data_IF_959318413979
#
_entry.id   IF_959318413979
#
_cell.length_a   1.000
_cell.length_b   1.000
_cell.length_c   1.000
_cell.angle_alpha   90.00
_cell.angle_beta   90.00
_cell.angle_gamma   90.00
#
_symmetry.space_group_name_H-M   'P 1'
#
loop_
_entity.id
_entity.type
_entity.pdbx_description
1 polymer ?
#
# COMPACT_ATOMS: atom_id res chain seq x y z
N UNK A 1 26.37 -60.57 60.65
CA UNK A 1 25.94 -60.13 59.20
C UNK A 1 24.79 -59.14 59.51
N UNK A 2 25.34 -58.14 58.67
CA UNK A 2 24.79 -56.77 58.78
C UNK A 2 24.46 -56.32 57.57
N UNK A 3 23.05 -55.72 57.78
CA UNK A 3 22.12 -54.95 56.87
C UNK A 3 23.08 -54.06 55.73
N UNK A 4 22.41 -54.44 54.12
CA UNK A 4 22.76 -53.49 53.15
C UNK A 4 21.31 -52.46 52.97
N UNK A 5 21.66 -51.45 52.11
CA UNK A 5 21.16 -49.86 52.25
C UNK A 5 20.63 -49.93 51.43
N UNK A 6 19.71 -49.10 51.01
CA UNK A 6 19.25 -48.05 50.50
C UNK A 6 18.93 -47.77 48.67
N UNK A 7 17.86 -47.87 48.20
CA UNK A 7 17.58 -47.27 47.22
C UNK A 7 17.27 -45.95 46.56
N UNK A 8 18.10 -45.22 45.95
CA UNK A 8 17.88 -44.00 45.07
C UNK A 8 18.04 -44.00 43.81
N UNK A 9 16.78 -43.40 43.37
CA UNK A 9 16.29 -43.35 42.05
C UNK A 9 17.19 -42.17 41.54
N UNK A 10 17.74 -42.25 40.60
CA UNK A 10 18.58 -41.33 39.89
C UNK A 10 17.95 -40.68 38.78
N UNK A 11 17.32 -39.55 39.02
CA UNK A 11 16.67 -38.67 37.91
C UNK A 11 17.60 -38.12 37.37
N UNK A 12 17.47 -38.75 35.66
CA UNK A 12 18.41 -38.12 34.58
C UNK A 12 17.79 -36.34 34.63
N UNK A 13 18.50 -35.49 34.63
CA UNK A 13 18.71 -34.21 34.11
C UNK A 13 18.37 -34.20 32.96
N UNK A 14 17.06 -33.74 32.45
CA UNK A 14 16.48 -33.04 31.09
C UNK A 14 17.27 -31.88 30.66
N UNK A 15 17.62 -32.29 29.24
CA UNK A 15 18.54 -31.60 28.48
C UNK A 15 17.16 -30.19 27.91
N UNK A 16 17.70 -29.16 28.99
CA UNK A 16 16.60 -27.54 29.05
C UNK A 16 17.40 -27.49 27.83
N UNK A 17 16.73 -27.40 26.66
CA UNK A 17 17.15 -26.86 25.13
C UNK A 17 17.04 -25.34 25.71
N UNK A 18 18.21 -24.80 25.52
CA UNK A 18 17.89 -22.72 25.37
C UNK A 18 17.66 -22.13 24.82
N UNK A 19 16.44 -21.98 25.04
CA UNK A 19 16.08 -20.93 23.62
C UNK A 19 17.32 -19.66 23.50
N UNK A 20 17.56 -19.58 22.30
CA UNK A 20 19.03 -18.52 22.10
C UNK A 20 18.03 -17.06 22.04
N UNK A 21 18.37 -16.62 23.19
CA UNK A 21 18.34 -15.35 22.97
C UNK A 21 19.20 -14.73 22.05
N UNK A 22 18.12 -13.82 21.10
CA UNK A 22 18.53 -13.28 20.68
C UNK A 22 18.33 -11.68 20.55
N UNK A 23 19.03 -11.04 21.36
CA UNK A 23 18.77 -9.59 21.96
C UNK A 23 20.54 -9.53 22.30
N UNK A 24 20.77 -7.97 22.19
CA UNK A 24 21.95 -7.68 22.73
C UNK A 24 20.72 -7.38 24.49
N UNK A 25 21.26 -8.38 25.58
CA UNK A 25 21.32 -7.66 26.68
C UNK A 25 20.86 -6.11 26.54
N UNK A 26 19.86 -5.25 26.82
CA UNK A 26 19.90 -4.29 27.43
C UNK A 26 20.54 -3.77 27.63
N UNK A 27 21.60 -2.89 26.59
CA UNK A 27 22.88 -2.31 27.30
C UNK A 27 22.53 -1.17 28.33
N UNK A 28 22.50 -1.63 29.31
CA UNK A 28 22.70 -0.18 30.48
C UNK A 28 21.75 0.56 30.11
N UNK A 29 21.06 0.96 30.12
CA UNK A 29 19.64 1.65 31.28
C UNK A 29 19.69 2.63 29.98
N UNK A 30 19.22 3.17 28.62
CA UNK A 30 19.39 4.09 28.25
C UNK A 30 18.10 4.96 28.35
N UNK A 31 18.89 6.23 29.25
CA UNK A 31 18.57 7.15 29.86
C UNK A 31 17.30 7.65 28.58
N UNK A 32 16.34 6.88 28.52
CA UNK A 32 15.43 7.76 27.83
C UNK A 32 14.50 8.74 28.89
N UNK A 33 14.02 10.09 28.39
CA UNK A 33 13.60 11.13 29.37
C UNK A 33 11.94 10.15 29.39
N UNK A 34 11.45 10.14 30.39
CA UNK A 34 9.93 9.24 30.77
C UNK A 34 9.50 9.64 29.75
N UNK A 35 9.11 10.19 29.12
CA UNK A 35 7.95 10.72 27.76
C UNK A 35 8.87 10.28 26.51
N UNK A 36 9.70 9.81 26.25
CA UNK A 36 10.08 10.24 24.71
C UNK A 36 9.61 9.09 24.20
N UNK A 37 9.47 9.72 22.49
CA UNK A 37 8.93 8.59 22.27
C UNK A 37 10.17 8.81 20.88
N UNK A 38 10.25 7.62 19.65
CA UNK A 38 11.11 6.78 18.87
C UNK A 38 10.79 7.91 17.22
N UNK A 39 11.53 8.71 16.96
CA UNK A 39 11.42 8.38 15.57
C UNK A 39 12.57 7.33 14.98
N UNK A 40 11.46 6.68 13.86
CA UNK A 40 12.16 5.71 13.55
C UNK A 40 12.64 5.58 11.67
N UNK A 41 13.65 4.78 11.60
CA UNK A 41 13.89 4.82 10.03
C UNK A 41 14.08 2.93 9.96
N UNK A 42 13.58 2.20 9.38
CA UNK A 42 13.36 1.28 9.13
C UNK A 42 13.56 1.03 7.54
N UNK A 43 14.98 0.05 7.13
CA UNK A 43 15.36 -0.23 5.83
C UNK A 43 15.00 -1.85 5.58
N UNK A 44 14.00 -2.22 4.94
CA UNK A 44 13.58 -3.70 4.81
C UNK A 44 14.68 -4.12 3.60
N UNK A 45 15.84 -4.74 4.14
CA UNK A 45 16.80 -4.80 2.88
C UNK A 45 17.13 -6.49 1.54
N UNK A 46 16.52 -7.49 2.71
CA UNK A 46 16.10 -8.85 1.89
C UNK A 46 15.99 -9.65 2.51
N UNK A 47 15.24 -10.60 2.37
CA UNK A 47 14.45 -12.05 2.66
C UNK A 47 15.52 -13.03 2.10
N UNK A 48 16.16 -14.23 2.76
CA UNK A 48 16.48 -15.62 2.33
C UNK A 48 16.22 -16.59 2.79
N UNK A 49 15.84 -17.84 1.88
CA UNK A 49 15.27 -18.82 2.23
C UNK A 49 14.12 -18.99 2.55
N UNK A 50 13.12 -18.14 2.24
CA UNK A 50 11.58 -18.14 2.60
C UNK A 50 11.34 -19.08 1.74
N UNK A 51 9.82 -20.18 2.14
CA UNK A 51 9.11 -20.68 1.70
C UNK A 51 8.17 -20.28 0.51
N UNK A 52 8.10 -21.39 -0.26
CA UNK A 52 7.34 -21.16 -1.72
C UNK A 52 5.98 -21.06 -1.51
N UNK A 53 5.51 -19.97 -2.05
CA UNK A 53 3.87 -20.28 -2.08
C UNK A 53 3.58 -20.70 -3.46
N UNK A 54 4.18 -20.69 -4.41
CA UNK A 54 3.67 -21.57 -5.17
C UNK A 54 4.37 -23.37 -5.53
N UNK A 55 3.31 -23.77 -5.05
CA UNK A 55 3.96 -25.12 -4.26
C UNK A 55 3.24 -26.05 -5.76
N UNK A 56 2.17 -25.86 -6.02
CA UNK A 56 1.86 -26.67 -7.19
C UNK A 56 1.05 -25.78 -8.65
N UNK A 57 1.84 -24.54 -8.65
CA UNK A 57 1.17 -23.69 -9.87
C UNK A 57 1.49 -24.48 -11.11
N UNK A 58 0.73 -24.50 -12.14
CA UNK A 58 0.76 -24.88 -13.56
C UNK A 58 1.81 -23.40 -14.10
N UNK A 59 2.09 -22.69 -13.96
CA UNK A 59 3.17 -21.66 -14.00
C UNK A 59 4.66 -22.18 -13.79
N UNK A 60 4.74 -22.56 -12.09
CA UNK A 60 5.99 -22.77 -11.88
C UNK A 60 6.86 -24.03 -12.79
N UNK A 61 6.14 -25.05 -13.14
CA UNK A 61 5.94 -26.27 -14.15
C UNK A 61 6.40 -25.57 -15.93
N UNK A 62 6.23 -24.32 -15.98
CA UNK A 62 5.79 -23.91 -17.04
C UNK A 62 6.85 -23.08 -17.17
N UNK A 63 7.60 -22.46 -16.16
CA UNK A 63 8.65 -21.47 -15.74
C UNK A 63 10.25 -22.44 -15.53
N UNK A 64 9.86 -23.46 -15.63
CA UNK A 64 10.97 -24.65 -15.01
C UNK A 64 12.10 -24.18 -13.59
N UNK A 65 11.24 -23.52 -12.53
CA UNK A 65 11.79 -23.10 -11.85
C UNK A 65 11.07 -23.81 -10.82
N UNK A 66 12.32 -24.67 -9.54
CA UNK A 66 11.58 -26.13 -8.50
C UNK A 66 10.84 -25.46 -7.60
N UNK A 67 10.74 -24.32 -7.33
CA UNK A 67 9.69 -23.35 -5.84
C UNK A 67 9.81 -22.28 -6.14
N UNK A 68 9.15 -21.07 -6.39
CA UNK A 68 9.54 -19.18 -6.30
C UNK A 68 8.19 -19.16 -5.61
N UNK A 69 8.69 -17.39 -5.14
CA UNK A 69 7.71 -17.01 -4.57
C UNK A 69 7.86 -15.42 -5.45
N UNK A 70 6.88 -14.74 -5.35
CA UNK A 70 6.20 -13.37 -5.66
C UNK A 70 6.33 -12.01 -4.35
N UNK A 71 7.22 -12.61 -3.86
CA UNK A 71 7.08 -12.33 -2.22
C UNK A 71 7.15 -10.65 -1.70
N UNK A 72 6.40 -10.20 -0.47
CA UNK A 72 6.64 -8.41 -0.30
C UNK A 72 6.46 -8.58 1.13
N UNK A 73 6.83 -7.78 1.92
CA UNK A 73 6.37 -7.73 3.18
C UNK A 73 5.63 -6.30 3.75
N UNK A 74 5.27 -6.59 4.54
CA UNK A 74 4.08 -6.16 5.15
C UNK A 74 4.32 -5.40 6.62
N UNK A 75 4.58 -3.76 6.92
CA UNK A 75 5.04 -3.88 8.54
C UNK A 75 3.78 -3.30 9.22
N UNK A 76 3.74 -4.13 10.36
CA UNK A 76 2.61 -3.27 11.43
C UNK A 76 3.66 -2.90 12.80
N UNK A 77 2.75 -1.49 13.19
CA UNK A 77 3.56 -1.21 14.51
C UNK A 77 2.07 -0.86 15.23
N UNK A 78 2.11 -1.19 16.33
CA UNK A 78 0.97 -1.19 17.58
C UNK A 78 -0.07 -1.66 17.09
N UNK A 79 -0.22 -2.86 16.07
CA UNK A 79 -1.43 -3.94 15.49
C UNK A 79 -2.25 -2.84 14.43
N UNK A 80 -1.24 -1.94 14.18
CA UNK A 80 -2.04 -1.13 12.76
C UNK A 80 -1.22 -1.36 11.01
N UNK A 81 -1.40 -1.86 10.53
CA UNK A 81 -0.51 -2.23 9.35
C UNK A 81 -0.44 -0.76 8.95
N UNK A 82 0.94 -0.23 8.23
CA UNK A 82 0.90 0.67 8.34
C UNK A 82 1.59 1.01 6.54
N UNK A 83 2.19 -0.08 6.42
CA UNK A 83 3.58 0.29 4.84
C UNK A 83 3.68 -0.98 4.16
N UNK A 84 3.92 -1.48 2.86
CA UNK A 84 4.51 -2.51 2.45
C UNK A 84 5.12 -2.51 1.44
N UNK A 85 6.70 -3.61 1.26
CA UNK A 85 7.61 -3.12 0.34
C UNK A 85 6.75 -3.77 -0.80
N UNK A 86 7.32 -3.29 -2.60
CA UNK A 86 6.94 -4.07 -3.37
C UNK A 86 7.03 -5.31 -3.65
N UNK A 87 6.23 -6.07 -3.91
CA UNK A 87 6.51 -7.89 -4.84
C UNK A 87 8.16 -7.63 -5.62
N UNK A 88 8.68 -8.78 -4.74
CA UNK A 88 9.80 -9.06 -5.97
C UNK A 88 9.28 -10.50 -6.43
N UNK A 89 9.72 -10.94 -7.77
CA UNK A 89 9.10 -12.14 -8.57
C UNK A 89 9.62 -12.82 -8.34
N UNK A 90 9.65 -14.28 -8.43
CA UNK A 90 10.16 -15.55 -9.03
C UNK A 90 11.38 -15.93 -8.04
N UNK A 91 11.64 -15.39 -6.89
CA UNK A 91 12.70 -15.54 -5.99
C UNK A 91 12.62 -16.40 -4.91
N UNK A 92 13.46 -16.76 -3.73
CA UNK A 92 12.93 -17.14 -2.44
C UNK A 92 14.40 -16.56 -1.96
N UNK A 93 14.87 -15.55 -2.02
CA UNK A 93 15.73 -14.62 -1.79
C UNK A 93 15.65 -13.00 -2.47
N UNK A 94 14.73 -12.94 -1.70
CA UNK A 94 14.04 -11.15 -2.40
C UNK A 94 14.92 -10.44 -1.93
N UNK A 95 15.11 -9.14 -2.98
CA UNK A 95 15.87 -7.85 -2.16
C UNK A 95 15.27 -6.90 -2.96
N UNK A 96 15.12 -6.01 -1.11
CA UNK A 96 14.25 -4.59 -1.30
C UNK A 96 14.66 -3.16 -1.57
N UNK A 97 15.61 -3.47 -0.31
CA UNK A 97 16.43 -2.28 -0.14
C UNK A 97 15.19 -1.23 0.22
N UNK A 98 14.23 -1.27 0.73
CA UNK A 98 13.15 -0.15 0.75
C UNK A 98 12.83 0.68 2.11
N UNK A 99 13.04 1.81 2.44
CA UNK A 99 13.58 2.74 3.57
C UNK A 99 11.78 3.01 3.94
N UNK A 100 11.70 3.12 5.22
CA UNK A 100 10.07 3.66 5.88
C UNK A 100 10.49 4.01 6.85
N UNK A 101 9.84 5.56 6.85
CA UNK A 101 10.01 6.56 8.10
C UNK A 101 8.28 6.77 8.95
N UNK A 102 9.04 6.26 10.27
CA UNK A 102 7.99 6.42 11.38
C UNK A 102 8.20 7.61 12.51
N UNK A 103 7.32 8.45 12.90
CA UNK A 103 7.48 9.07 13.80
C UNK A 103 6.40 8.68 15.16
N UNK A 104 7.05 9.43 16.71
CA UNK A 104 6.20 8.77 17.20
C UNK A 104 5.85 7.75 17.80
N UNK A 105 6.92 6.39 17.77
CA UNK A 105 6.66 5.38 17.90
C UNK A 105 6.77 5.03 19.52
N UNK A 106 6.10 4.38 20.44
CA UNK A 106 6.65 4.26 21.82
C UNK A 106 7.93 3.29 21.76
N UNK A 107 8.82 3.69 22.79
CA UNK A 107 9.73 2.82 22.99
C UNK A 107 8.42 1.50 23.48
N UNK A 108 9.55 0.39 22.97
CA UNK A 108 9.29 -0.92 23.37
C UNK A 108 7.95 -1.34 22.40
N UNK A 109 7.74 -0.24 21.80
CA UNK A 109 6.42 -1.41 20.20
C UNK A 109 6.83 -2.50 19.86
N UNK A 110 6.24 -3.67 19.60
CA UNK A 110 6.09 -4.72 19.15
C UNK A 110 5.84 -4.19 17.25
N UNK A 111 6.78 -4.40 16.69
CA UNK A 111 6.68 -4.11 15.16
C UNK A 111 7.02 -5.17 14.38
N UNK A 112 6.04 -5.58 13.89
CA UNK A 112 5.66 -7.06 13.31
C UNK A 112 6.26 -7.01 11.57
N UNK A 113 6.49 -7.97 10.88
CA UNK A 113 6.82 -7.87 9.32
C UNK A 113 6.14 -9.02 9.16
N UNK A 114 4.85 -9.26 8.35
CA UNK A 114 4.36 -10.17 7.81
C UNK A 114 4.85 -10.67 6.29
N UNK A 115 5.78 -11.58 5.91
CA UNK A 115 5.53 -11.70 4.45
C UNK A 115 4.37 -12.48 3.76
N UNK A 116 4.07 -12.34 2.51
CA UNK A 116 3.36 -12.68 1.32
C UNK A 116 4.01 -13.12 0.36
N UNK A 117 2.85 -14.28 -0.42
CA UNK A 117 3.55 -14.43 -1.56
C UNK A 117 2.43 -13.79 -2.87
N UNK A 118 2.75 -12.52 -3.65
CA UNK A 118 1.93 -12.05 -4.41
C UNK A 118 1.07 -12.83 -5.46
N UNK A 119 -0.19 -12.67 -5.14
CA UNK A 119 -1.13 -13.55 -6.37
C UNK A 119 -2.42 -12.96 -6.76
N UNK A 120 -2.81 -13.37 -7.88
CA UNK A 120 -4.05 -12.77 -8.34
C UNK A 120 -5.19 -12.45 -7.71
N UNK A 121 -5.50 -13.27 -6.55
CA UNK A 121 -6.59 -13.38 -5.57
C UNK A 121 -6.50 -13.03 -4.55
N UNK A 122 -5.55 -13.86 -3.72
CA UNK A 122 -5.66 -13.73 -2.31
C UNK A 122 -3.81 -14.80 -2.13
N UNK A 123 -3.28 -13.47 -1.42
CA UNK A 123 -1.48 -13.92 -1.31
C UNK A 123 -1.60 -14.47 -0.04
N UNK A 124 -0.56 -15.19 -0.49
CA UNK A 124 -0.01 -16.84 0.29
C UNK A 124 0.44 -16.30 1.58
N UNK A 125 0.28 -16.88 2.86
CA UNK A 125 1.51 -16.35 4.15
C UNK A 125 2.56 -16.99 3.44
N UNK A 126 4.00 -16.41 3.72
CA UNK A 126 5.65 -16.67 3.50
C UNK A 126 5.78 -17.17 4.67
N UNK A 127 5.28 -16.22 5.78
CA UNK A 127 5.21 -16.45 7.54
C UNK A 127 5.58 -14.85 8.07
N UNK A 128 5.79 -14.96 9.76
CA UNK A 128 5.87 -13.87 10.33
C UNK A 128 7.16 -13.71 10.81
N UNK A 129 7.62 -12.70 11.14
CA UNK A 129 8.70 -11.37 12.14
C UNK A 129 8.24 -10.87 13.01
N UNK A 130 9.45 -10.34 14.09
CA UNK A 130 9.18 -9.22 15.05
C UNK A 130 9.96 -8.54 15.79
N UNK A 131 10.18 -7.81 15.76
CA UNK A 131 11.51 -6.54 16.98
C UNK A 131 10.74 -5.70 17.82
N UNK A 132 11.55 -5.77 18.38
CA UNK A 132 10.95 -4.37 19.19
C UNK A 132 11.58 -3.21 19.21
N UNK A 133 11.02 -1.85 19.14
CA UNK A 133 11.32 -0.78 18.78
C UNK A 133 12.29 -0.38 19.65
N UNK A 134 13.44 0.23 19.57
CA UNK A 134 14.50 0.25 20.28
C UNK A 134 15.71 1.80 20.78
N UNK A 135 16.00 2.34 21.43
CA UNK A 135 16.92 3.72 21.10
C UNK A 135 17.97 2.92 20.06
N UNK A 136 18.56 3.45 19.20
CA UNK A 136 19.59 3.43 18.61
C UNK A 136 20.72 4.75 18.97
N UNK A 137 20.43 5.53 19.38
CA UNK A 137 21.45 6.67 19.63
C UNK A 137 21.89 7.77 17.97
N UNK A 138 20.62 7.34 17.20
CA UNK A 138 20.96 7.20 15.74
C UNK A 138 22.21 6.56 14.80
N UNK A 139 22.91 5.61 15.48
CA UNK A 139 23.24 4.51 15.02
C UNK A 139 22.71 3.49 14.12
N UNK A 140 22.84 2.87 12.69
CA UNK A 140 21.99 1.93 11.78
C UNK A 140 22.86 0.91 12.55
N UNK A 141 21.80 0.03 12.52
CA UNK A 141 21.72 -1.17 13.66
C UNK A 141 21.18 -2.57 12.54
N UNK A 142 21.70 -3.08 11.92
CA UNK A 142 21.56 -4.27 10.96
C UNK A 142 21.23 -5.77 12.23
N UNK A 143 19.75 -6.15 11.56
CA UNK A 143 19.52 -7.62 12.04
C UNK A 143 19.35 -8.24 11.06
N UNK A 144 19.38 -9.45 11.50
CA UNK A 144 18.88 -11.07 10.27
C UNK A 144 17.49 -11.57 11.46
N UNK A 145 16.40 -11.35 10.99
CA UNK A 145 15.38 -11.60 11.80
C UNK A 145 15.13 -13.41 11.30
N UNK A 146 15.32 -14.19 12.22
CA UNK A 146 14.34 -15.62 11.67
C UNK A 146 12.96 -15.76 11.43
N UNK A 147 12.07 -16.02 10.47
CA UNK A 147 10.82 -16.06 9.68
C UNK A 147 10.19 -16.98 10.38
N UNK A 148 8.83 -17.22 10.97
CA UNK A 148 8.10 -18.32 11.20
C UNK A 148 7.08 -18.60 10.62
N UNK A 149 6.79 -19.52 10.12
CA UNK A 149 5.27 -19.70 9.49
C UNK A 149 4.77 -21.12 10.59
N UNK A 150 3.88 -20.60 11.26
CA UNK A 150 2.94 -21.89 11.54
C UNK A 150 4.12 -22.91 12.56
N UNK A 151 4.80 -21.87 13.24
CA UNK A 151 5.78 -22.17 14.00
C UNK A 151 7.02 -23.01 13.93
N UNK A 152 7.38 -23.06 12.31
CA UNK A 152 8.37 -23.90 11.80
C UNK A 152 9.34 -23.01 11.24
N UNK A 153 10.25 -22.87 11.14
CA UNK A 153 11.45 -21.83 10.48
C UNK A 153 11.06 -21.72 8.82
N UNK A 154 10.58 -20.14 8.45
CA UNK A 154 10.48 -20.25 7.15
C UNK A 154 11.65 -19.01 6.55
N UNK A 155 12.72 -19.12 6.68
CA UNK A 155 13.79 -17.94 6.54
C UNK A 155 14.30 -17.31 7.37
N UNK A 156 15.11 -16.57 6.97
CA UNK A 156 15.34 -15.18 7.38
C UNK A 156 15.40 -13.86 6.72
N UNK A 157 15.04 -12.56 7.54
CA UNK A 157 14.61 -11.79 6.46
C UNK A 157 15.99 -10.40 7.34
N UNK A 158 17.01 -9.67 6.85
CA UNK A 158 17.44 -8.43 7.16
C UNK A 158 16.89 -7.08 7.26
N UNK A 159 16.69 -6.48 8.04
CA UNK A 159 16.47 -5.23 8.17
C UNK A 159 17.32 -4.19 9.08
N UNK A 160 17.58 -3.28 8.66
CA UNK A 160 18.26 -1.85 9.43
C UNK A 160 17.38 -1.14 9.88
N UNK A 161 17.28 -0.78 11.34
CA UNK A 161 16.77 0.26 11.52
C UNK A 161 18.09 1.24 12.56
N UNK A 162 17.15 2.32 12.22
CA UNK A 162 17.89 3.57 12.95
C UNK A 162 16.93 4.44 13.71
N UNK A 163 17.08 4.88 14.70
CA UNK A 163 16.27 5.54 15.51
C UNK A 163 16.54 6.53 16.75
N UNK A 164 15.98 7.52 16.80
CA UNK A 164 16.41 8.65 18.21
C UNK A 164 15.05 9.00 18.85
N UNK A 165 15.06 9.29 20.07
CA UNK A 165 14.31 9.73 20.96
C UNK A 165 14.26 11.42 20.34
N UNK A 166 13.13 11.68 20.78
CA UNK A 166 12.21 12.63 20.58
C UNK A 166 11.68 13.18 21.81
N UNK A 167 11.58 13.94 22.43
CA UNK A 167 10.27 14.95 23.31
C UNK A 167 9.13 15.48 22.11
N UNK A 168 8.29 14.36 22.63
CA UNK A 168 7.34 14.76 21.99
C UNK A 168 6.25 16.26 21.84
N UNK A 169 6.30 16.63 20.85
CA UNK A 169 5.83 18.28 20.91
C UNK A 169 3.99 17.30 21.16
N UNK A 170 2.93 18.03 21.80
CA UNK A 170 1.40 17.64 22.20
C UNK A 170 0.88 17.48 21.37
N UNK A 171 0.07 16.43 21.74
CA UNK A 171 -0.46 14.91 21.27
C UNK A 171 0.61 14.24 20.28
N UNK A 172 1.26 13.03 21.17
CA UNK A 172 1.39 12.19 20.13
C UNK A 172 0.44 11.29 19.43
N UNK A 173 0.60 11.12 18.15
CA UNK A 173 0.20 10.36 16.80
C UNK A 173 1.65 9.78 16.40
N UNK A 174 1.04 8.11 16.20
CA UNK A 174 2.20 7.48 15.89
C UNK A 174 1.61 8.31 14.15
N UNK A 175 3.10 8.52 13.51
CA UNK A 175 2.73 8.98 11.96
C UNK A 175 3.98 8.92 11.07
N UNK A 176 3.46 8.06 9.71
CA UNK A 176 4.16 7.84 8.86
C UNK A 176 4.35 9.20 8.09
N UNK A 177 5.47 9.30 7.40
CA UNK A 177 6.75 10.03 6.73
C UNK A 177 7.27 10.12 5.21
N UNK A 178 7.56 10.61 4.77
CA UNK A 178 8.71 10.71 3.85
C UNK A 178 8.11 9.92 2.23
N UNK A 179 9.16 9.80 1.49
CA UNK A 179 8.57 9.57 0.70
C UNK A 179 7.09 8.39 0.11
N UNK A 180 5.52 8.74 -0.73
CA UNK A 180 5.21 7.89 -0.78
C UNK A 180 5.16 6.91 -1.75
N UNK A 181 4.86 5.21 -1.44
CA UNK A 181 5.33 4.38 -2.69
C UNK A 181 4.08 4.76 -4.12
N UNK A 182 4.65 4.14 -5.16
CA UNK A 182 3.37 3.91 -6.01
C UNK A 182 3.60 2.91 -7.01
N UNK A 183 2.35 2.06 -7.55
CA UNK A 183 2.44 1.24 -8.43
C UNK A 183 1.89 1.76 -9.99
N UNK A 184 2.47 1.70 -11.19
CA UNK A 184 1.80 2.15 -12.12
C UNK A 184 1.66 0.40 -13.02
N UNK A 185 0.10 0.18 -13.13
CA UNK A 185 -0.32 -0.77 -13.85
C UNK A 185 -0.71 0.12 -15.27
N UNK A 186 0.13 -1.15 -16.31
CA UNK A 186 -0.34 -0.89 -17.98
C UNK A 186 -0.93 -2.49 -17.93
N UNK A 187 -2.00 -2.19 -18.84
CA UNK A 187 -3.75 -3.40 -19.02
C UNK A 187 -2.87 -3.60 -20.35
N UNK A 188 -1.24 -3.64 -21.23
CA UNK A 188 -1.35 -4.05 -22.39
C UNK A 188 -0.98 -6.10 -21.91
N UNK A 189 -2.47 -6.80 -22.22
CA UNK A 189 -2.21 -7.93 -21.76
C UNK A 189 -1.13 -8.50 -22.50
N UNK A 190 -0.12 -9.53 -21.90
CA UNK A 190 1.12 -9.70 -22.55
C UNK A 190 1.25 -10.79 -23.16
N UNK A 191 0.47 -10.32 -24.48
CA UNK A 191 0.13 -11.47 -25.11
C UNK A 191 -0.22 -11.12 -26.73
N UNK A 192 -1.18 -9.71 -26.29
CA UNK A 192 -1.95 -9.57 -27.62
C UNK A 192 -1.71 -7.92 -28.33
N UNK A 193 -0.65 -7.34 -28.00
CA UNK A 193 -0.85 -5.96 -28.15
C UNK A 193 0.46 -5.35 -27.82
N UNK A 194 1.71 -5.92 -27.88
CA UNK A 194 3.25 -5.51 -27.78
C UNK A 194 3.61 -4.86 -29.29
N UNK A 195 3.20 -4.94 -30.06
CA UNK A 195 3.79 -4.79 -31.63
C UNK A 195 3.46 -3.38 -32.55
N UNK A 196 2.64 -2.49 -31.77
CA UNK A 196 3.11 -0.85 -32.71
C UNK A 196 2.02 0.05 -31.88
N UNK A 197 1.95 0.14 -30.40
CA UNK A 197 1.16 1.44 -29.36
C UNK A 197 1.97 2.24 -29.52
N UNK A 198 1.14 3.42 -29.66
CA UNK A 198 1.90 4.91 -29.91
C UNK A 198 1.74 5.04 -28.20
N UNK A 199 2.55 5.95 -27.72
CA UNK A 199 3.11 6.36 -26.56
C UNK A 199 1.87 6.79 -25.72
N UNK A 200 0.68 7.64 -26.51
CA UNK A 200 -0.27 8.06 -25.79
C UNK A 200 -1.22 6.78 -25.43
N UNK A 201 -1.49 5.85 -26.77
CA UNK A 201 -1.94 4.69 -26.11
C UNK A 201 -1.63 3.96 -25.23
N UNK A 202 -0.73 3.90 -24.59
CA UNK A 202 0.08 3.61 -23.11
C UNK A 202 -0.06 4.28 -21.80
N UNK A 203 -0.30 5.31 -22.17
CA UNK A 203 -0.36 6.42 -21.07
C UNK A 203 -1.74 6.79 -20.81
N UNK A 204 -2.75 6.67 -21.66
CA UNK A 204 -4.09 6.22 -21.42
C UNK A 204 -4.29 4.97 -20.93
N UNK A 205 -3.45 3.60 -21.02
CA UNK A 205 -4.06 2.83 -20.34
C UNK A 205 -3.45 2.26 -19.05
N UNK A 206 -2.88 3.69 -17.98
CA UNK A 206 -2.04 3.30 -16.96
C UNK A 206 -3.42 3.65 -16.17
N UNK A 207 -3.30 2.12 -15.00
CA UNK A 207 -4.07 2.25 -13.44
C UNK A 207 -2.62 2.81 -12.25
N UNK A 208 -3.11 3.85 -11.39
CA UNK A 208 -1.94 4.49 -11.05
C UNK A 208 -2.89 3.69 -9.03
N UNK A 209 -1.42 3.41 -7.95
CA UNK A 209 -1.78 3.08 -6.70
C UNK A 209 -0.56 3.81 -6.15
N UNK A 210 -1.11 4.33 -5.16
CA UNK A 210 -0.46 5.34 -4.34
C UNK A 210 -0.79 4.79 -2.93
N UNK A 211 0.57 4.51 -1.73
CA UNK A 211 0.42 4.41 -1.00
C UNK A 211 0.51 5.13 -0.04
N UNK A 212 -1.17 5.94 0.56
CA UNK A 212 -0.83 6.83 1.41
C UNK A 212 -0.54 6.99 2.77
N UNK A 213 0.05 7.92 3.32
CA UNK A 213 0.44 7.73 4.64
C UNK A 213 -0.76 8.21 5.46
N UNK A 214 -0.90 7.71 6.79
CA UNK A 214 -1.84 8.52 8.14
C UNK A 214 -3.35 8.29 7.43
N UNK A 215 -3.60 7.86 5.77
CA UNK A 215 -5.13 7.67 6.12
C UNK A 215 -6.08 7.99 7.24
N UNK A 216 -6.45 6.92 8.08
CA UNK A 216 -7.35 6.83 8.92
C UNK A 216 -7.26 8.21 9.96
N UNK A 217 -6.03 9.06 9.93
CA UNK A 217 -5.80 10.36 10.95
C UNK A 217 -6.15 11.48 10.06
N UNK A 218 -6.89 11.19 8.95
CA UNK A 218 -7.52 12.43 7.84
C UNK A 218 -9.48 11.78 7.57
N UNK A 219 -9.27 10.47 7.14
CA UNK A 219 -10.27 10.03 6.55
C UNK A 219 -10.91 8.92 7.76
N UNK A 220 -11.77 9.59 8.44
CA UNK A 220 -12.29 8.23 9.89
C UNK A 220 -13.90 7.57 9.03
N UNK A 221 -14.26 8.17 8.43
CA UNK A 221 -15.62 7.73 8.13
C UNK A 221 -15.77 6.91 6.56
N UNK A 222 -16.41 6.04 6.51
CA UNK A 222 -16.62 5.06 4.88
C UNK A 222 -17.80 5.47 4.80
N UNK A 223 -17.70 5.83 3.26
CA UNK A 223 -19.24 6.30 2.59
C UNK A 223 -19.36 5.34 1.44
N UNK A 224 -20.57 4.85 1.97
CA UNK A 224 -21.63 3.75 1.33
C UNK A 224 -21.51 4.24 0.33
N UNK A 225 -22.04 3.19 -1.38
CA UNK A 225 -22.56 3.55 -2.35
C UNK A 225 -23.65 4.28 -2.21
N UNK A 226 -23.97 4.94 -3.48
CA UNK A 226 -25.22 6.03 -3.96
C UNK A 226 -26.19 5.06 -3.61
N UNK A 227 -27.17 5.02 -2.54
CA UNK A 227 -28.59 4.10 -3.27
C UNK A 227 -29.65 4.59 -4.21
N UNK A 228 -29.46 6.15 -4.64
CA UNK A 228 -29.90 6.90 -5.62
C UNK A 228 -30.08 6.82 -6.99
N UNK A 229 -29.08 6.09 -7.13
CA UNK A 229 -28.15 5.78 -8.40
C UNK A 229 -28.79 4.74 -9.24
N UNK A 230 -29.69 4.69 -9.99
CA UNK A 230 -30.42 3.05 -10.32
C UNK A 230 -29.11 2.23 -11.44
N UNK A 231 -27.87 3.08 -11.78
CA UNK A 231 -26.80 1.96 -12.81
C UNK A 231 -26.16 1.61 -11.35
N UNK A 232 -26.11 2.08 -10.32
CA UNK A 232 -25.26 1.84 -9.32
C UNK A 232 -25.85 0.67 -8.51
N UNK A 233 -27.10 1.04 -8.61
CA UNK A 233 -28.07 -0.01 -7.60
C UNK A 233 -28.25 -1.81 -8.45
N UNK A 234 -27.90 -1.62 -9.60
CA UNK A 234 -27.61 -2.71 -10.44
C UNK A 234 -26.94 -3.41 -9.85
N UNK A 235 -25.79 -3.27 -9.79
CA UNK A 235 -24.30 -3.72 -9.18
C UNK A 235 -24.44 -3.76 -7.60
N UNK A 236 -25.26 -3.33 -6.50
CA UNK A 236 -24.73 -3.30 -5.09
C UNK A 236 -25.88 -3.70 -4.74
N UNK A 237 -27.30 -3.26 -5.17
CA UNK A 237 -28.57 -3.64 -4.23
C UNK A 237 -28.66 -5.03 -4.49
N UNK A 238 -29.61 -6.06 -3.79
CA UNK A 238 -29.86 -6.92 -3.47
C UNK A 238 -31.10 -7.28 -4.42
N UNK A 239 -31.87 -6.35 -4.54
CA UNK A 239 -32.97 -6.69 -5.19
C UNK A 239 -33.22 -6.32 -6.60
N UNK A 240 -31.52 -6.39 -7.17
CA UNK A 240 -31.61 -6.54 -8.66
C UNK A 240 -30.91 -8.33 -8.90
N UNK A 241 -31.49 -9.35 -9.17
CA UNK A 241 -30.80 -10.92 -9.09
C UNK A 241 -29.30 -10.81 -10.23
N UNK A 242 -29.12 -9.87 -10.89
CA UNK A 242 -27.61 -9.96 -11.74
C UNK A 242 -27.07 -9.32 -11.19
N UNK A 243 -26.85 -8.77 -9.60
CA UNK A 243 -26.34 -7.80 -9.06
C UNK A 243 -25.23 -8.53 -8.59
N UNK A 244 -24.92 -9.92 -8.11
CA UNK A 244 -23.75 -10.57 -7.61
C UNK A 244 -22.75 -11.42 -8.67
N UNK A 245 -23.32 -11.31 -9.76
CA UNK A 245 -22.62 -11.45 -11.15
C UNK A 245 -21.64 -10.25 -11.68
N UNK A 246 -22.00 -9.03 -11.74
CA UNK A 246 -21.88 -7.62 -12.20
C UNK A 246 -20.50 -7.15 -11.30
N UNK A 247 -21.17 -7.44 -10.06
CA UNK A 247 -20.20 -7.02 -9.13
C UNK A 247 -18.83 -7.97 -8.90
N UNK A 248 -19.24 -9.14 -9.06
CA UNK A 248 -18.07 -10.09 -9.45
C UNK A 248 -17.15 -9.88 -10.42
N UNK A 249 -17.71 -9.65 -11.73
CA UNK A 249 -16.78 -9.30 -13.17
C UNK A 249 -16.37 -8.49 -12.87
N UNK A 250 -16.40 -6.97 -12.18
CA UNK A 250 -15.80 -5.92 -11.72
C UNK A 250 -14.53 -6.08 -10.83
N UNK A 251 -15.23 -6.77 -10.08
CA UNK A 251 -14.21 -7.64 -8.81
C UNK A 251 -12.97 -8.12 -9.68
N UNK A 252 -13.20 -9.30 -10.58
CA UNK A 252 -12.58 -9.70 -11.19
C UNK A 252 -11.44 -8.78 -12.15
N UNK A 253 -12.09 -7.39 -12.93
CA UNK A 253 -11.87 -6.80 -13.77
C UNK A 253 -10.72 -6.00 -12.58
N UNK A 254 -10.85 -5.33 -11.38
CA UNK A 254 -10.28 -4.71 -10.68
C UNK A 254 -8.89 -5.72 -10.21
N UNK A 255 -9.20 -6.87 -9.62
CA UNK A 255 -8.28 -7.48 -10.08
C UNK A 255 -6.87 -8.08 -10.79
N UNK A 256 -7.06 -7.93 -12.05
CA UNK A 256 -6.55 -8.25 -13.07
C UNK A 256 -5.48 -6.78 -13.62
N UNK A 257 -6.42 -5.53 -13.14
CA UNK A 257 -5.82 -4.16 -13.79
C UNK A 257 -4.78 -3.90 -12.71
N UNK A 258 -4.94 -4.07 -11.08
CA UNK A 258 -4.12 -4.08 -10.31
C UNK A 258 -3.21 -5.69 -10.06
N UNK A 259 -3.06 -6.08 -11.00
CA UNK A 259 -2.06 -7.18 -10.82
C UNK A 259 -0.87 -6.65 -10.90
N UNK A 260 0.00 -7.36 -10.09
CA UNK A 260 1.28 -6.86 -10.12
C UNK A 260 2.25 -8.13 -10.85
N UNK A 261 3.08 -7.75 -12.05
CA UNK A 261 4.21 -8.37 -12.51
C UNK A 261 4.94 -7.96 -13.23
N UNK A 262 6.02 -8.55 -13.03
CA UNK A 262 7.51 -7.70 -13.86
C UNK A 262 7.88 -6.86 -14.89
N UNK A 263 6.67 -7.25 -15.79
CA UNK A 263 7.30 -6.56 -16.83
C UNK A 263 5.18 -5.73 -17.34
N UNK A 264 4.28 -5.57 -16.72
CA UNK A 264 2.97 -4.69 -16.78
C UNK A 264 2.67 -3.87 -15.69
N UNK A 265 3.96 -4.19 -14.29
CA UNK A 265 3.70 -2.93 -13.30
C UNK A 265 5.18 -2.38 -13.56
N UNK A 266 4.92 -0.81 -13.13
CA UNK A 266 5.99 -0.14 -12.76
C UNK A 266 6.11 0.35 -11.28
N UNK A 267 6.93 0.10 -10.21
CA UNK A 267 7.30 0.84 -8.95
C UNK A 267 8.32 1.67 -9.00
N UNK A 268 7.67 2.80 -7.78
CA UNK A 268 8.48 3.63 -7.43
C UNK A 268 8.29 4.53 -6.32
N UNK A 269 8.93 5.70 -5.82
CA UNK A 269 8.50 6.50 -4.77
C UNK A 269 8.41 8.05 -5.28
N UNK A 270 7.48 8.64 -4.81
CA UNK A 270 7.35 10.25 -4.96
C UNK A 270 7.72 11.04 -3.79
N UNK A 271 8.92 11.55 -3.86
CA UNK A 271 9.76 12.07 -2.64
C UNK A 271 9.10 13.92 -2.44
N UNK A 272 8.13 14.57 -3.29
CA UNK A 272 8.02 15.61 -3.71
C UNK A 272 6.66 15.73 -4.64
N UNK A 273 6.00 16.93 -4.74
CA UNK A 273 5.08 17.42 -5.34
C UNK A 273 5.44 17.42 -7.37
N UNK A 274 6.81 17.89 -7.19
CA UNK A 274 6.87 17.59 -8.63
C UNK A 274 7.10 16.44 -9.24
N UNK A 275 7.09 15.82 -8.89
CA UNK A 275 7.55 13.99 -8.59
C UNK A 275 6.21 13.71 -9.11
N UNK A 276 5.25 14.00 -8.57
CA UNK A 276 3.72 13.73 -8.19
C UNK A 276 3.74 14.53 -9.57
N UNK A 277 3.36 15.23 -10.02
CA UNK A 277 3.18 15.70 -11.21
C UNK A 277 3.56 14.78 -12.49
N UNK A 278 4.95 15.11 -12.62
CA UNK A 278 5.66 14.22 -13.29
C UNK A 278 5.00 12.94 -13.47
N UNK A 279 4.69 12.10 -12.87
CA UNK A 279 3.96 10.64 -12.40
C UNK A 279 2.68 10.52 -13.28
N UNK A 280 1.84 11.80 -13.14
CA UNK A 280 0.85 11.22 -13.99
C UNK A 280 1.02 12.47 -15.36
N UNK A 281 2.07 12.62 -15.79
CA UNK A 281 2.41 13.20 -17.05
C UNK A 281 1.77 14.94 -16.91
N UNK A 282 1.89 15.39 -15.66
CA UNK A 282 1.58 16.91 -15.57
C UNK A 282 0.31 16.92 -15.50
N UNK A 283 -0.36 16.24 -15.72
CA UNK A 283 -2.14 15.94 -15.61
C UNK A 283 -2.61 16.12 -17.33
N UNK A 284 -1.32 16.09 -18.32
CA UNK A 284 -1.49 16.32 -19.67
C UNK A 284 -1.31 15.00 -20.53
N UNK A 285 -2.12 14.88 -21.71
CA UNK A 285 -2.03 13.89 -22.74
C UNK A 285 -1.86 14.52 -24.07
N UNK A 286 -1.28 14.61 -25.17
CA UNK A 286 -1.03 15.34 -26.30
C UNK A 286 -0.80 16.55 -26.13
N UNK A 287 -0.72 17.33 -24.87
CA UNK A 287 -0.46 18.47 -24.92
C UNK A 287 -1.93 19.29 -24.33
N UNK A 288 -2.97 18.59 -24.05
CA UNK A 288 -4.41 18.57 -23.40
C UNK A 288 -4.52 17.75 -22.41
N UNK A 289 -5.10 19.17 -21.32
CA UNK A 289 -5.15 18.23 -20.06
C UNK A 289 -6.33 17.50 -19.93
N UNK A 290 -6.12 16.32 -18.93
CA UNK A 290 -6.78 15.15 -18.81
C UNK A 290 -7.59 15.29 -17.33
N UNK A 291 -8.74 14.87 -17.35
CA UNK A 291 -9.46 14.46 -16.00
C UNK A 291 -8.70 12.77 -15.59
N UNK A 292 -9.08 13.09 -14.04
CA UNK A 292 -8.86 11.79 -13.71
C UNK A 292 -9.70 10.88 -12.51
N UNK A 293 -10.12 9.92 -12.53
CA UNK A 293 -11.17 9.37 -11.95
C UNK A 293 -10.55 8.38 -10.70
N UNK A 294 -10.65 8.68 -9.75
CA UNK A 294 -10.47 8.16 -8.12
C UNK A 294 -10.70 7.60 -7.35
N UNK A 295 -10.02 6.87 -6.45
CA UNK A 295 -10.90 6.25 -5.06
C UNK A 295 -9.72 6.10 -4.04
N UNK A 296 -10.18 6.45 -2.67
CA UNK A 296 -9.59 6.38 -1.63
C UNK A 296 -9.85 5.45 -0.37
N UNK A 297 -8.65 4.16 -0.41
CA UNK A 297 -9.42 2.96 0.34
C UNK A 297 -8.07 3.28 1.73
N UNK A 298 -8.70 2.24 2.62
CA UNK A 298 -7.21 2.13 3.54
C UNK A 298 -6.22 1.84 3.03
N UNK A 299 -5.91 1.31 1.62
CA UNK A 299 -4.69 0.51 1.06
C UNK A 299 -4.34 1.74 0.30
N UNK A 300 -4.95 2.96 0.30
CA UNK A 300 -4.52 3.67 -0.40
C UNK A 300 -5.11 4.67 -1.63
N UNK A 301 -4.62 5.28 -2.55
CA UNK A 301 -5.09 6.03 -3.77
C UNK A 301 -5.28 5.33 -4.96
N UNK A 302 -6.10 4.76 -5.61
CA UNK A 302 -6.89 4.64 -6.72
C UNK A 302 -7.42 5.12 -7.82
N UNK A 303 -6.55 5.45 -8.86
CA UNK A 303 -6.63 6.32 -10.05
C UNK A 303 -6.52 6.34 -11.39
N UNK A 304 -7.08 6.64 -12.72
CA UNK A 304 -6.96 6.59 -13.79
C UNK A 304 -7.45 7.57 -15.03
N UNK A 305 -6.95 7.77 -15.79
CA UNK A 305 -7.49 8.66 -16.52
C UNK A 305 -9.05 8.77 -16.88
N UNK A 306 -9.76 9.37 -16.80
CA UNK A 306 -11.08 9.99 -17.34
C UNK A 306 -11.40 9.52 -18.53
N UNK A 307 -12.56 8.36 -19.17
CA UNK A 307 -12.53 8.19 -20.70
C UNK A 307 -11.83 7.70 -21.19
N UNK A 308 -10.30 7.11 -20.47
CA UNK A 308 -9.58 6.36 -21.24
C UNK A 308 -10.02 4.68 -21.66
N UNK A 309 -9.64 4.62 -23.12
CA UNK A 309 -10.18 3.90 -24.08
C UNK A 309 -10.40 2.66 -23.18
N UNK A 310 -8.71 2.12 -22.64
CA UNK A 310 -9.13 0.78 -21.91
C UNK A 310 -10.11 0.41 -20.66
N UNK A 311 -11.08 1.80 -19.97
CA UNK A 311 -12.09 1.50 -19.30
C UNK A 311 -13.23 2.01 -20.23
N UNK A 312 -13.39 2.18 -21.36
CA UNK A 312 -14.38 2.28 -21.96
C UNK A 312 -15.80 1.32 -21.86
N UNK A 313 -15.24 0.60 -21.66
CA UNK A 313 -16.69 -0.73 -21.76
C UNK A 313 -16.70 -0.70 -20.26
N UNK A 314 -16.43 -0.01 -19.52
CA UNK A 314 -16.77 -0.09 -17.84
C UNK A 314 -17.55 0.69 -17.48
N UNK A 315 -18.81 -0.41 -16.59
CA UNK A 315 -20.21 0.32 -15.71
C UNK A 315 -19.59 1.81 -15.37
N UNK A 316 -18.45 1.81 -14.47
CA UNK A 316 -17.97 2.80 -13.51
C UNK A 316 -16.27 2.69 -13.03
N UNK A 317 -15.73 3.68 -13.28
CA UNK A 317 -14.12 3.67 -12.94
C UNK A 317 -13.99 3.68 -11.30
N UNK A 318 -14.96 4.70 -10.63
CA UNK A 318 -15.04 4.39 -9.46
C UNK A 318 -15.03 3.01 -8.74
N UNK A 319 -16.04 2.54 -8.95
CA UNK A 319 -16.71 1.17 -9.24
C UNK A 319 -15.15 -0.21 -9.24
N UNK A 320 -14.73 0.07 -10.60
CA UNK A 320 -13.42 -0.11 -10.86
C UNK A 320 -12.23 -0.35 -9.66
N UNK A 321 -12.15 0.80 -9.04
CA UNK A 321 -11.04 1.50 -8.59
C UNK A 321 -11.44 0.87 -7.13
N UNK A 322 -12.61 1.07 -6.48
CA UNK A 322 -12.81 0.12 -5.26
C UNK A 322 -12.92 -1.08 -5.36
N UNK A 323 -12.70 -1.82 -6.31
CA UNK A 323 -12.76 -3.19 -6.47
C UNK A 323 -14.65 -3.78 -6.20
N UNK A 324 -15.50 -2.43 -6.55
CA UNK A 324 -16.99 -2.74 -5.83
C UNK A 324 -17.14 -2.97 -4.79
N UNK A 325 -16.63 -2.35 -3.55
CA UNK A 325 -15.98 -2.33 -2.62
C UNK A 325 -17.47 -1.76 -2.02
N UNK A 326 -18.30 -2.03 -0.59
CA UNK A 326 -19.85 -1.68 -0.33
C UNK A 326 -19.37 -0.31 0.10
N UNK A 327 -18.52 0.56 0.55
CA UNK A 327 -17.71 1.76 0.71
C UNK A 327 -16.30 2.01 0.53
N UNK A 328 -16.12 3.22 0.52
CA UNK A 328 -14.89 3.68 0.70
C UNK A 328 -14.18 5.11 1.27
N UNK A 329 -13.56 4.94 1.42
CA UNK A 329 -13.00 6.20 2.37
C UNK A 329 -12.86 7.59 1.65
N UNK A 330 -12.85 7.77 0.31
CA UNK A 330 -13.32 8.84 -0.60
C UNK A 330 -13.22 8.47 -2.12
N UNK A 331 -14.05 9.45 -2.65
CA UNK A 331 -13.99 9.24 -4.02
C UNK A 331 -14.01 10.53 -5.02
N UNK A 332 -13.79 10.53 -6.31
CA UNK A 332 -14.34 11.65 -6.90
C UNK A 332 -13.37 11.80 -8.37
N UNK A 333 -13.20 12.83 -8.80
CA UNK A 333 -12.30 13.23 -10.14
C UNK A 333 -10.67 13.87 -9.75
N UNK A 334 -9.82 14.66 -10.24
CA UNK A 334 -9.18 15.19 -10.38
C UNK A 334 -7.92 15.80 -11.51
N UNK A 335 -7.94 17.16 -11.51
CA UNK A 335 -7.10 17.44 -12.82
C UNK A 335 -5.67 18.38 -12.45
N UNK A 336 -4.76 18.52 -12.94
CA UNK A 336 -3.99 19.47 -12.88
C UNK A 336 -4.13 21.01 -13.52
N UNK A 337 -4.28 21.93 -12.80
CA UNK A 337 -4.54 22.85 -13.20
C UNK A 337 -2.72 23.68 -13.69
N UNK A 338 -2.33 24.86 -14.38
CA UNK A 338 -1.46 25.50 -14.28
C UNK A 338 -1.71 26.68 -13.67
N UNK A 339 -0.80 27.23 -12.68
CA UNK A 339 -0.98 28.66 -11.93
C UNK A 339 -0.55 29.50 -12.64
N UNK A 340 -1.07 30.53 -12.11
CA UNK A 340 -0.27 32.04 -12.98
C UNK A 340 1.43 32.31 -13.34
N UNK A 341 2.03 31.31 -12.05
CA UNK A 341 3.66 31.66 -12.54
C UNK A 341 4.26 29.91 -13.13
N UNK A 342 3.26 29.10 -13.57
CA UNK A 342 3.85 28.05 -14.26
C UNK A 342 4.04 26.78 -13.14
N UNK A 343 3.68 27.15 -12.00
CA UNK A 343 3.86 26.21 -11.39
C UNK A 343 2.47 24.92 -11.00
N UNK A 344 2.26 23.65 -11.12
CA UNK A 344 1.09 23.13 -10.96
C UNK A 344 0.37 22.97 -10.23
N UNK A 345 -0.94 23.35 -10.02
CA UNK A 345 -1.65 22.88 -8.97
C UNK A 345 -2.89 21.99 -8.85
N UNK A 346 -2.91 21.28 -8.04
CA UNK A 346 -3.94 19.59 -8.10
C UNK A 346 -5.25 20.54 -7.72
N UNK A 347 -6.21 20.08 -8.86
CA UNK A 347 -7.52 20.62 -8.01
C UNK A 347 -8.24 19.08 -8.41
N UNK A 348 -9.14 19.07 -6.77
CA UNK A 348 -9.55 17.68 -6.56
C UNK A 348 -11.05 17.73 -5.82
N UNK A 349 -11.76 16.72 -6.35
CA UNK A 349 -12.89 16.87 -5.59
C UNK A 349 -14.10 15.56 -5.20
N UNK A 350 -15.07 15.92 -5.07
CA UNK A 350 -16.13 14.70 -4.42
C UNK A 350 -16.87 13.84 -5.76
N UNK A 351 -16.61 14.18 -6.98
CA UNK A 351 -17.62 14.18 -7.85
C UNK A 351 -17.53 12.43 -8.31
N UNK A 352 -18.07 11.97 -7.54
CA UNK A 352 -18.23 10.42 -7.94
C UNK A 352 -19.89 10.23 -7.60
N UNK A 353 -20.27 9.65 -9.14
CA UNK A 353 -21.78 9.31 -9.11
C UNK A 353 -21.59 7.79 -8.23
N UNK A 354 -20.65 7.13 -7.85
CA UNK A 354 -20.67 5.69 -7.04
C UNK A 354 -20.77 6.16 -5.53
N UNK A 355 -20.00 6.65 -5.10
CA UNK A 355 -19.94 6.91 -3.32
C UNK A 355 -20.12 8.31 -2.83
N UNK A 356 -20.45 9.31 -3.79
CA UNK A 356 -20.64 10.76 -3.56
C UNK A 356 -20.55 11.30 -2.00
N UNK A 357 -18.94 11.24 -1.52
CA UNK A 357 -18.75 11.73 -0.56
C UNK A 357 -19.39 13.39 0.18
N UNK A 358 -19.43 13.47 1.45
CA UNK A 358 -20.03 14.81 1.49
C UNK A 358 -18.76 15.93 1.50
N UNK A 359 -19.77 16.96 1.07
CA UNK A 359 -18.50 18.27 0.92
C UNK A 359 -17.71 18.60 2.04
N UNK A 360 -18.45 18.16 3.19
CA UNK A 360 -17.69 18.27 4.78
C UNK A 360 -16.41 18.12 5.26
N UNK A 361 -16.22 16.66 4.22
CA UNK A 361 -14.76 16.05 4.21
C UNK A 361 -13.93 16.43 3.24
N UNK A 362 -14.26 17.32 2.14
CA UNK A 362 -13.51 18.19 1.27
C UNK A 362 -11.79 18.84 2.17
N UNK A 363 -12.16 19.34 3.19
CA UNK A 363 -10.81 19.94 4.00
C UNK A 363 -9.86 18.95 4.60
N UNK A 364 -10.57 17.76 4.80
CA UNK A 364 -9.82 16.38 5.32
C UNK A 364 -8.75 15.29 4.16
N UNK A 365 -9.65 15.68 2.84
CA UNK A 365 -9.33 15.02 1.81
C UNK A 365 -8.10 15.81 1.53
N UNK A 366 -7.99 17.56 0.97
CA UNK A 366 -6.88 18.25 0.93
C UNK A 366 -5.88 17.89 2.47
N UNK A 367 -6.10 18.20 3.24
CA UNK A 367 -5.17 17.68 4.31
C UNK A 367 -4.49 16.93 4.61
N UNK A 368 -5.01 15.63 3.28
CA UNK A 368 -4.26 14.29 3.16
C UNK A 368 -3.52 13.96 2.11
N UNK A 369 -4.23 14.98 1.51
CA UNK A 369 -2.93 14.97 0.14
C UNK A 369 -1.97 16.17 0.71
N UNK A 370 -2.11 17.25 1.39
CA UNK A 370 -0.51 18.19 1.73
C UNK A 370 0.40 17.07 2.99
N UNK A 371 -0.27 16.64 3.37
CA UNK A 371 0.36 15.49 4.57
C UNK A 371 1.20 14.48 3.38
N UNK A 372 1.10 13.83 2.43
CA UNK A 372 1.57 13.06 1.36
C UNK A 372 2.75 14.01 0.47
N UNK A 373 2.19 14.90 0.17
CA UNK A 373 2.81 15.86 -0.60
C UNK A 373 3.54 17.41 -0.49
N UNK A 374 4.15 17.05 0.96
CA UNK A 374 4.61 18.07 1.74
C UNK A 374 4.92 19.44 0.59
N UNK A 375 4.09 20.39 0.60
CA UNK A 375 4.14 22.02 -0.41
C UNK A 375 3.58 21.92 -1.52
N UNK A 376 2.47 20.71 -1.87
CA UNK A 376 1.91 21.07 -3.15
C UNK A 376 0.92 21.78 -3.26
N UNK A 377 0.03 22.69 -4.63
CA UNK A 377 -0.43 23.56 -4.59
C UNK A 377 -2.09 23.02 -4.82
N UNK A 378 -3.06 22.38 -3.69
CA UNK A 378 -4.02 21.62 -3.93
C UNK A 378 -5.44 22.49 -3.67
N UNK A 379 -6.38 22.10 -4.22
CA UNK A 379 -7.62 23.25 -4.05
C UNK A 379 -8.59 22.01 -3.73
N UNK A 380 -9.15 21.56 -2.74
CA UNK A 380 -10.43 20.72 -2.66
C UNK A 380 -12.00 21.38 -2.94
N UNK A 381 -12.62 20.83 -3.91
CA UNK A 381 -13.99 21.40 -4.53
C UNK A 381 -14.81 20.69 -4.36
N UNK A 382 -15.86 21.03 -3.97
CA UNK A 382 -17.89 20.55 -4.11
C UNK A 382 -18.04 19.60 -5.66
N UNK A 383 -18.40 18.97 -5.69
CA UNK A 383 -18.78 18.54 -7.04
C UNK A 383 -19.92 19.95 -7.72
N UNK A 384 -20.80 20.35 -6.23
CA UNK A 384 -21.91 21.05 -7.09
C UNK A 384 -21.04 22.67 -7.12
N UNK A 385 -20.18 22.90 -7.64
CA UNK A 385 -19.24 24.22 -7.77
C UNK A 385 -19.20 24.27 -9.32
N UNK A 386 -19.91 25.74 -9.56
CA UNK A 386 -20.19 25.76 -10.78
C UNK A 386 -18.57 26.02 -11.48
N UNK A 387 -17.88 26.47 -11.04
CA UNK A 387 -16.40 26.70 -11.92
C UNK A 387 -16.20 25.74 -12.50
N UNK A 388 -15.88 24.38 -11.22
CA UNK A 388 -15.77 22.96 -11.40
C UNK A 388 -16.16 22.20 -12.48
N UNK A 389 -17.83 22.02 -12.62
CA UNK A 389 -18.03 21.64 -13.38
C UNK A 389 -17.81 22.16 -14.82
N UNK A 390 -18.20 23.82 -14.91
CA UNK A 390 -17.33 24.17 -16.45
C UNK A 390 -16.00 23.83 -16.84
N UNK A 391 -15.08 23.85 -16.22
CA UNK A 391 -13.74 23.16 -15.62
C UNK A 391 -13.70 21.43 -16.98
N UNK A 392 -14.37 20.88 -15.76
CA UNK A 392 -14.46 19.58 -16.20
C UNK A 392 -15.13 19.30 -17.69
N UNK A 393 -16.45 19.50 -17.86
CA UNK A 393 -17.04 19.97 -19.09
C UNK A 393 -15.95 20.47 -20.24
N UNK A 394 -14.70 21.56 -20.15
CA UNK A 394 -13.99 21.90 -21.02
C UNK A 394 -12.98 21.24 -21.40
N UNK A 395 -12.51 20.36 -20.22
CA UNK A 395 -11.50 19.33 -20.60
C UNK A 395 -12.05 18.19 -21.11
N UNK A 396 -13.58 18.00 -21.08
CA UNK A 396 -14.18 16.54 -21.90
C UNK A 396 -14.64 16.92 -23.08
N UNK A 397 -15.01 18.07 -23.71
CA UNK A 397 -15.09 18.67 -24.76
C UNK A 397 -13.99 18.61 -25.93
N UNK A 398 -12.39 18.92 -24.93
CA UNK A 398 -11.45 19.19 -25.80
C UNK A 398 -11.04 17.78 -26.59
N UNK A 399 -11.66 16.56 -25.70
CA UNK A 399 -11.07 15.42 -26.03
C UNK A 399 -12.09 14.79 -27.49
N UNK A 400 -13.32 15.02 -27.36
CA UNK A 400 -14.78 14.81 -28.43
C UNK A 400 -13.96 15.19 -29.82
#
# INVERSE_FOLDING_TARGET
MGQAPSNAKGTRPALTHATPTLFPLPSDESDLPENAVLDVELEIVSAKGIVAGDYLGVTALMKGQLSSSDAYAVIEVDGQKVAWTHPIFSTLEPVWNEKFFFRNVQPDSLCKLYLFDKDVNADDELGETHFTATNTDGAESTFELAISLNNRSAGTIVVKVKSNPVEPMRRVLFHEYGPVRYSTHSSVTAGLMTMSTSNDARIESLAYHIQLHNIPQYLTRDHEWNKDYPTIQKIFSPDYPGSPVLRQAIMTQHAVIYTHGPNNTKYGVVSSPVDFFKLIHDGQRQGKQVLFTYVITKNGWYFSETGAAFFKDMLSKHMLHSGAAFSVLYAGEFHVEDNLFGEPKLSINNDSGTYAPPKDDLPQLKALIENNFPGIAVEALDRDNEDLQKTRKDILDSWT
#
